data_IF_051004248538
#
_entry.id   IF_051004248538
#
_cell.length_a   1.000
_cell.length_b   1.000
_cell.length_c   1.000
_cell.angle_alpha   90.00
_cell.angle_beta   90.00
_cell.angle_gamma   90.00
#
_symmetry.space_group_name_H-M   'P 1'
#
loop_
_entity.id
_entity.type
_entity.pdbx_description
1 polymer ?
#
# COMPACT_ATOMS: atom_id res chain seq x y z
N UNK A 1 62.66 -28.02 -30.05
CA UNK A 1 62.33 -29.18 -31.05
C UNK A 1 60.80 -28.70 -32.16
N UNK A 2 61.48 -28.69 -33.58
CA UNK A 2 60.51 -27.68 -34.55
C UNK A 2 59.74 -28.84 -35.69
N UNK A 3 58.66 -28.05 -36.16
CA UNK A 3 58.53 -28.01 -37.58
C UNK A 3 58.21 -29.48 -38.29
N UNK A 4 58.03 -28.92 -39.52
CA UNK A 4 57.55 -28.96 -40.74
C UNK A 4 56.68 -30.92 -41.18
N UNK A 5 55.82 -30.58 -42.04
CA UNK A 5 55.64 -30.37 -43.88
C UNK A 5 55.92 -31.15 -44.96
N UNK A 6 55.16 -31.99 -45.51
CA UNK A 6 55.61 -32.34 -46.34
C UNK A 6 54.11 -32.80 -47.50
N UNK A 7 53.94 -32.69 -48.90
CA UNK A 7 53.54 -32.94 -49.86
C UNK A 7 52.67 -33.89 -50.91
N UNK A 8 51.52 -33.76 -51.23
CA UNK A 8 51.25 -33.40 -52.80
C UNK A 8 50.48 -34.97 -52.88
N UNK A 9 50.27 -35.40 -54.73
CA UNK A 9 48.96 -34.49 -55.32
C UNK A 9 48.22 -35.64 -56.02
N UNK A 10 47.22 -34.90 -56.48
CA UNK A 10 46.94 -35.48 -57.99
C UNK A 10 44.75 -36.04 -57.88
N UNK A 11 44.46 -35.91 -58.45
CA UNK A 11 44.06 -34.94 -59.68
C UNK A 11 42.21 -34.61 -60.32
N UNK A 12 42.46 -33.90 -61.41
CA UNK A 12 40.94 -32.85 -61.82
C UNK A 12 40.39 -33.98 -61.61
N UNK A 13 38.80 -32.77 -62.93
CA UNK A 13 37.78 -33.11 -63.64
C UNK A 13 36.77 -32.89 -63.35
N UNK A 14 35.82 -32.00 -64.30
CA UNK A 14 34.64 -32.18 -65.53
C UNK A 14 33.54 -31.98 -64.88
N UNK A 15 32.78 -30.98 -65.56
CA UNK A 15 31.43 -30.51 -65.43
C UNK A 15 30.39 -31.34 -66.55
N UNK A 16 28.90 -31.09 -66.15
CA UNK A 16 27.62 -31.72 -66.37
C UNK A 16 27.05 -32.63 -66.84
N UNK A 17 25.61 -32.54 -66.58
CA UNK A 17 24.93 -33.21 -66.84
C UNK A 17 24.17 -34.13 -68.18
N UNK A 18 23.44 -35.12 -68.14
CA UNK A 18 22.42 -34.88 -68.81
C UNK A 18 21.19 -35.38 -68.29
N UNK A 19 20.06 -34.80 -68.72
CA UNK A 19 18.56 -35.14 -68.92
C UNK A 19 17.58 -36.45 -68.26
N UNK A 20 16.79 -36.46 -68.08
CA UNK A 20 15.28 -37.08 -67.68
C UNK A 20 15.28 -38.41 -69.00
N UNK A 21 14.19 -39.18 -68.45
CA UNK A 21 12.98 -39.29 -68.58
C UNK A 21 11.94 -40.15 -67.56
N UNK A 22 10.34 -39.25 -67.33
CA UNK A 22 9.14 -39.70 -67.31
C UNK A 22 8.66 -40.40 -66.74
N UNK A 23 7.91 -40.26 -65.38
CA UNK A 23 6.12 -40.96 -65.79
C UNK A 23 5.74 -41.14 -64.63
N UNK A 24 4.26 -39.97 -64.52
CA UNK A 24 3.07 -40.05 -63.68
C UNK A 24 2.47 -41.34 -64.18
N UNK A 25 1.12 -41.04 -63.54
CA UNK A 25 0.94 -41.05 -62.08
C UNK A 25 -0.11 -41.96 -61.29
N UNK A 26 -0.51 -41.93 -59.87
CA UNK A 26 -1.40 -42.20 -59.24
C UNK A 26 -2.03 -41.47 -57.91
N UNK A 27 -2.54 -40.90 -58.00
CA UNK A 27 -4.22 -41.09 -57.01
C UNK A 27 -3.97 -40.49 -55.56
N UNK A 28 -4.30 -39.11 -54.84
CA UNK A 28 -5.41 -39.26 -54.08
C UNK A 28 -5.01 -39.60 -52.32
N UNK A 29 -5.10 -39.12 -51.48
CA UNK A 29 -5.56 -38.47 -50.56
C UNK A 29 -5.10 -36.92 -49.64
N UNK A 30 -6.10 -35.79 -50.18
CA UNK A 30 -5.48 -34.61 -48.89
C UNK A 30 -6.18 -35.22 -47.69
N UNK A 31 -5.25 -34.39 -46.55
CA UNK A 31 -5.73 -34.43 -45.70
C UNK A 31 -4.80 -33.18 -44.53
N UNK A 32 -5.94 -32.19 -44.78
CA UNK A 32 -5.77 -31.16 -44.32
C UNK A 32 -5.80 -31.74 -42.51
N UNK A 33 -4.55 -30.92 -41.71
CA UNK A 33 -4.95 -31.10 -40.12
C UNK A 33 -6.03 -30.10 -39.68
N UNK A 34 -6.70 -30.79 -39.46
CA UNK A 34 -8.48 -30.10 -38.68
C UNK A 34 -7.86 -29.76 -37.61
N UNK A 35 -7.28 -28.49 -36.92
CA UNK A 35 -7.42 -28.37 -35.58
C UNK A 35 -8.44 -27.74 -35.47
N UNK A 36 -8.96 -27.69 -34.43
CA UNK A 36 -10.49 -27.23 -33.65
C UNK A 36 -9.48 -25.81 -33.28
N UNK A 37 -9.61 -25.00 -33.49
CA UNK A 37 -9.20 -23.60 -33.25
C UNK A 37 -10.71 -23.21 -32.84
N UNK A 38 -11.00 -23.39 -32.05
CA UNK A 38 -11.70 -22.05 -31.41
C UNK A 38 -11.91 -20.57 -31.73
N UNK A 39 -11.88 -20.06 -33.09
CA UNK A 39 -11.60 -18.40 -32.66
C UNK A 39 -11.99 -17.82 -31.78
N UNK A 40 -12.07 -17.10 -31.10
CA UNK A 40 -12.85 -16.40 -30.54
C UNK A 40 -13.59 -14.99 -31.63
N UNK A 41 -15.26 -14.93 -31.53
CA UNK A 41 -15.14 -14.36 -31.95
C UNK A 41 -15.76 -12.98 -31.54
N UNK A 42 -14.87 -12.95 -31.03
CA UNK A 42 -14.79 -11.49 -30.22
C UNK A 42 -13.82 -10.67 -31.40
N UNK A 43 -14.75 -9.11 -31.05
CA UNK A 43 -13.56 -8.19 -32.29
C UNK A 43 -12.49 -7.85 -31.14
N UNK A 44 -11.03 -8.09 -32.03
CA UNK A 44 -9.76 -7.75 -31.92
C UNK A 44 -9.99 -6.44 -30.83
N UNK A 45 -9.32 -6.71 -29.84
CA UNK A 45 -9.11 -5.56 -28.62
C UNK A 45 -9.08 -4.19 -29.29
N UNK A 46 -8.20 -4.06 -30.22
CA UNK A 46 -8.02 -2.32 -31.58
C UNK A 46 -9.34 -1.70 -31.37
N UNK A 47 -10.44 -3.20 -32.02
CA UNK A 47 -11.46 -2.50 -32.29
C UNK A 47 -12.44 -1.73 -31.46
N UNK A 48 -12.39 -2.34 -29.86
CA UNK A 48 -12.87 -2.26 -28.68
C UNK A 48 -12.09 -1.30 -28.25
N UNK A 49 -11.21 -0.50 -27.94
CA UNK A 49 -10.28 -0.02 -27.46
C UNK A 49 -11.29 1.43 -27.39
N UNK A 50 -11.93 2.04 -28.64
CA UNK A 50 -12.77 3.51 -28.64
C UNK A 50 -13.88 3.50 -27.15
N UNK A 51 -14.54 2.09 -27.28
CA UNK A 51 -15.03 1.79 -26.31
C UNK A 51 -14.53 1.78 -25.02
N UNK A 52 -13.72 0.74 -25.13
CA UNK A 52 -13.60 0.43 -23.41
C UNK A 52 -12.33 1.75 -22.45
N UNK A 53 -12.17 3.11 -23.26
CA UNK A 53 -11.59 3.91 -22.89
C UNK A 53 -12.57 4.95 -22.35
N UNK A 54 -13.68 4.53 -22.88
CA UNK A 54 -14.81 5.64 -22.30
C UNK A 54 -14.90 5.30 -20.36
N UNK A 55 -14.38 3.90 -20.33
CA UNK A 55 -14.99 3.31 -18.56
C UNK A 55 -13.32 3.21 -18.00
N UNK A 56 -12.57 4.60 -18.56
CA UNK A 56 -10.85 4.60 -17.84
C UNK A 56 -11.04 6.01 -17.82
N UNK A 57 -10.36 6.12 -16.73
CA UNK A 57 -10.58 7.75 -15.98
C UNK A 57 -8.92 8.30 -15.57
N UNK A 58 -8.77 9.52 -15.94
CA UNK A 58 -7.50 10.18 -15.30
C UNK A 58 -7.94 10.39 -14.28
N UNK A 59 -7.50 10.29 -12.93
CA UNK A 59 -7.27 10.71 -11.75
C UNK A 59 -6.57 11.80 -11.37
N UNK A 60 -7.08 12.40 -10.98
CA UNK A 60 -6.38 14.52 -10.45
C UNK A 60 -6.77 14.10 -9.02
N UNK A 61 -5.66 13.80 -8.33
CA UNK A 61 -5.88 14.17 -6.59
C UNK A 61 -4.94 15.23 -6.33
N UNK A 62 -5.92 16.25 -5.54
CA UNK A 62 -5.14 17.14 -5.16
C UNK A 62 -4.78 16.80 -3.44
N UNK A 63 -3.59 17.02 -3.28
CA UNK A 63 -2.77 17.08 -1.73
C UNK A 63 -2.77 18.18 -1.14
N UNK A 64 -2.18 18.25 0.25
CA UNK A 64 -1.70 19.75 0.87
C UNK A 64 -1.03 20.61 -0.20
N UNK A 65 -0.66 21.74 -0.08
CA UNK A 65 0.24 22.47 -0.63
C UNK A 65 -0.21 22.24 -2.41
N UNK A 66 -1.02 22.50 -3.16
CA UNK A 66 -1.38 22.37 -4.04
C UNK A 66 -0.80 20.82 -5.09
N UNK A 67 0.28 20.09 -4.15
CA UNK A 67 0.56 18.92 -4.92
C UNK A 67 -0.59 18.58 -5.65
N UNK A 68 -0.30 17.93 -6.80
CA UNK A 68 -1.33 17.51 -7.28
C UNK A 68 -0.57 16.02 -8.14
N UNK A 69 -1.45 14.39 -7.34
CA UNK A 69 -0.79 13.63 -8.12
C UNK A 69 -1.88 13.19 -8.68
N UNK A 70 -1.12 12.46 -10.20
CA UNK A 70 -1.74 11.91 -11.40
C UNK A 70 -1.99 10.72 -11.30
N UNK A 71 -2.45 9.86 -11.92
CA UNK A 71 -2.62 8.48 -12.12
C UNK A 71 -4.05 7.81 -12.99
N UNK A 72 -4.33 6.59 -12.90
CA UNK A 72 -5.52 6.11 -14.20
C UNK A 72 -6.08 5.45 -12.89
N UNK A 73 -7.17 5.54 -13.08
CA UNK A 73 -8.60 4.24 -12.90
C UNK A 73 -9.15 3.97 -13.67
N UNK A 74 -10.32 2.77 -13.22
CA UNK A 74 -11.11 2.44 -14.58
C UNK A 74 -12.76 1.98 -13.59
N UNK A 75 -13.89 2.30 -14.89
CA UNK A 75 -15.05 2.04 -13.61
C UNK A 75 -15.11 0.58 -13.87
N UNK A 76 -15.67 0.10 -12.25
CA UNK A 76 -16.02 -1.38 -12.14
C UNK A 76 -17.49 -0.94 -11.60
N UNK A 77 -18.22 -0.53 -11.79
CA UNK A 77 -19.88 -0.50 -11.63
C UNK A 77 -20.30 0.91 -12.19
N UNK A 78 -21.82 0.92 -12.76
CA UNK A 78 -22.30 1.83 -13.50
C UNK A 78 -22.63 3.26 -12.80
N UNK A 79 -22.80 2.62 -11.11
CA UNK A 79 -23.13 3.51 -10.40
C UNK A 79 -21.93 4.72 -9.83
N UNK A 80 -20.86 4.33 -10.73
CA UNK A 80 -19.91 5.14 -10.61
C UNK A 80 -18.65 5.09 -9.60
N UNK A 81 -18.52 3.83 -9.30
CA UNK A 81 -17.47 2.96 -8.48
C UNK A 81 -16.62 2.70 -9.48
N UNK A 82 -15.13 3.58 -8.67
CA UNK A 82 -13.79 3.39 -9.86
C UNK A 82 -12.49 2.91 -8.80
N UNK A 83 -12.04 1.76 -9.63
CA UNK A 83 -10.68 0.82 -9.20
C UNK A 83 -9.65 2.32 -9.81
N UNK A 84 -9.03 2.33 -8.35
CA UNK A 84 -7.33 2.58 -8.69
C UNK A 84 -6.18 2.13 -7.81
N UNK A 85 -5.02 2.41 -7.84
CA UNK A 85 -4.29 2.10 -6.73
C UNK A 85 -4.28 3.44 -5.87
N UNK A 86 -4.18 2.88 -4.09
CA UNK A 86 -4.32 3.01 -3.17
C UNK A 86 -3.02 4.75 -3.49
N UNK A 87 -2.43 4.16 -3.24
CA UNK A 87 -0.88 5.67 -3.60
C UNK A 87 -1.12 6.68 -4.32
N UNK A 88 -2.36 6.35 -5.34
CA UNK A 88 -2.52 7.65 -6.34
C UNK A 88 -3.46 8.58 -5.94
N UNK A 89 -4.67 8.18 -4.92
CA UNK A 89 -5.47 8.37 -3.67
C UNK A 89 -5.08 8.83 -2.36
N UNK A 90 -3.62 8.66 -2.54
CA UNK A 90 -3.68 8.42 -0.56
C UNK A 90 -3.10 9.41 -0.10
N UNK A 91 -2.53 11.06 -0.66
CA UNK A 91 -2.88 12.03 -0.25
C UNK A 91 -3.61 12.99 -0.13
N UNK A 92 -4.90 12.47 -1.21
CA UNK A 92 -6.03 13.18 -1.87
C UNK A 92 -6.83 14.04 -0.59
N UNK A 93 -6.62 15.74 -0.98
CA UNK A 93 -7.98 16.10 0.34
C UNK A 93 -8.88 16.60 -0.73
N UNK A 94 -9.04 16.35 -2.06
CA UNK A 94 -9.98 16.81 -3.17
C UNK A 94 -9.46 15.69 -4.37
N UNK A 95 -10.47 15.29 -5.23
CA UNK A 95 -9.90 14.41 -6.29
C UNK A 95 -10.68 14.63 -7.33
N UNK A 96 -10.86 14.49 -8.68
CA UNK A 96 -11.79 14.44 -9.69
C UNK A 96 -11.01 13.37 -10.98
N UNK A 97 -11.87 12.48 -11.03
CA UNK A 97 -11.87 11.56 -12.29
C UNK A 97 -12.38 12.37 -13.43
N UNK A 98 -11.06 12.28 -14.43
CA UNK A 98 -11.78 12.69 -16.07
C UNK A 98 -11.51 11.96 -17.18
N UNK A 99 -12.85 11.85 -18.05
CA UNK A 99 -12.73 10.79 -18.69
C UNK A 99 -12.43 11.27 -20.31
N UNK A 100 -12.42 10.04 -21.36
CA UNK A 100 -11.69 10.35 -22.49
C UNK A 100 -12.62 11.81 -22.97
N UNK A 101 -13.82 11.81 -23.10
CA UNK A 101 -14.17 12.97 -23.83
C UNK A 101 -14.11 14.39 -22.78
N UNK A 102 -13.08 14.55 -21.99
CA UNK A 102 -12.96 15.49 -21.33
C UNK A 102 -13.42 16.14 -19.75
N UNK A 103 -15.11 15.14 -19.78
CA UNK A 103 -15.67 15.10 -18.91
C UNK A 103 -15.27 15.02 -17.78
N UNK A 104 -15.11 16.11 -16.36
CA UNK A 104 -14.50 15.59 -15.19
C UNK A 104 -15.69 15.81 -14.01
N UNK A 105 -15.70 14.66 -13.24
CA UNK A 105 -16.19 14.29 -11.98
C UNK A 105 -15.44 14.55 -10.73
N UNK A 106 -16.28 15.00 -9.70
CA UNK A 106 -15.90 15.32 -8.69
C UNK A 106 -15.64 13.88 -8.07
N UNK A 107 -14.71 12.97 -6.97
CA UNK A 107 -14.58 11.77 -6.39
C UNK A 107 -15.22 12.37 -4.95
N UNK A 108 -16.25 11.75 -4.29
CA UNK A 108 -16.87 11.82 -3.22
C UNK A 108 -15.79 11.38 -1.64
N UNK A 109 -15.47 10.06 -2.54
CA UNK A 109 -14.62 9.64 -1.10
C UNK A 109 -13.76 8.30 -1.36
N UNK A 110 -13.66 7.38 -0.41
CA UNK A 110 -13.71 6.07 -0.59
C UNK A 110 -14.80 5.03 0.22
N UNK A 111 -15.12 4.17 -0.93
CA UNK A 111 -15.85 3.17 -1.05
C UNK A 111 -15.39 2.01 -0.34
N UNK A 112 -14.12 1.22 -0.12
CA UNK A 112 -13.12 0.59 0.10
C UNK A 112 -11.61 0.80 0.09
N UNK A 113 -11.12 0.59 0.51
CA UNK A 113 -9.36 1.00 0.76
C UNK A 113 -8.35 -0.60 1.42
N UNK A 114 -7.72 -0.74 1.04
CA UNK A 114 -6.72 -1.52 0.92
C UNK A 114 -5.09 -1.69 0.95
N UNK A 115 -4.88 -0.40 1.87
CA UNK A 115 -3.41 0.36 1.46
C UNK A 115 -2.00 -0.84 1.59
N UNK A 116 -2.33 -2.41 2.07
CA UNK A 116 -1.55 -3.27 2.05
C UNK A 116 -1.11 -3.87 0.40
N UNK A 117 -2.54 -4.10 -0.06
CA UNK A 117 -2.16 -4.18 -1.39
C UNK A 117 -2.46 -3.18 -2.69
N UNK A 118 -2.05 -2.18 -2.28
CA UNK A 118 -2.20 -0.40 -2.66
C UNK A 118 -3.58 -0.27 -3.83
N UNK A 119 -4.80 -0.39 -3.09
CA UNK A 119 -5.73 -0.73 -3.84
C UNK A 119 -6.82 0.19 -3.64
N UNK A 120 -7.53 1.05 -3.94
CA UNK A 120 -8.91 1.54 -3.54
C UNK A 120 -9.81 1.69 -4.15
N UNK A 121 -10.66 1.66 -4.05
CA UNK A 121 -12.13 1.98 -4.80
C UNK A 121 -12.74 3.16 -4.08
N UNK A 122 -13.30 3.80 -5.21
CA UNK A 122 -13.42 5.65 -5.08
C UNK A 122 -15.15 5.61 -5.69
N UNK A 123 -15.73 6.46 -5.10
CA UNK A 123 -17.14 6.44 -5.38
C UNK A 123 -17.27 7.92 -6.65
N UNK A 124 -17.47 8.10 -7.33
CA UNK A 124 -17.88 9.84 -8.25
C UNK A 124 -19.41 10.45 -7.67
N UNK A 125 -18.81 11.20 -7.30
CA UNK A 125 -20.33 11.90 -6.55
C UNK A 125 -21.58 12.22 -7.57
N UNK A 126 -21.03 12.24 -8.90
CA UNK A 126 -22.19 12.25 -9.40
C UNK A 126 -21.75 11.29 -10.99
N UNK A 127 -22.45 10.19 -11.02
CA UNK A 127 -22.12 9.18 -12.72
C UNK A 127 -22.64 9.97 -13.87
N UNK A 128 -21.45 9.44 -15.12
CA UNK A 128 -22.23 9.71 -16.38
C UNK A 128 -23.43 8.61 -16.68
N UNK A 129 -24.13 9.48 -17.47
CA UNK A 129 -25.81 8.88 -17.61
C UNK A 129 -25.38 7.37 -18.43
N UNK A 130 -24.79 7.17 -19.20
CA UNK A 130 -24.32 5.87 -19.76
C UNK A 130 -22.83 5.39 -19.62
N UNK A 131 -22.60 5.21 -18.17
CA UNK A 131 -21.54 5.02 -17.29
C UNK A 131 -21.34 3.53 -17.76
N UNK A 132 -20.15 2.94 -18.42
CA UNK A 132 -20.24 1.28 -18.46
C UNK A 132 -19.25 0.64 -17.34
N UNK A 133 -19.39 -0.42 -16.51
CA UNK A 133 -18.10 -1.07 -16.12
C UNK A 133 -17.21 -2.11 -17.03
N UNK A 134 -16.16 -1.78 -16.72
CA UNK A 134 -15.33 -2.89 -17.12
C UNK A 134 -15.65 -4.45 -16.78
N UNK A 135 -15.13 -5.90 -17.01
CA UNK A 135 -15.27 -6.92 -17.14
C UNK A 135 -14.19 -7.43 -16.68
N UNK A 136 -14.19 -7.48 -15.15
CA UNK A 136 -12.96 -8.37 -14.44
C UNK A 136 -13.11 -9.92 -14.75
N UNK A 137 -11.49 -10.15 -15.20
CA UNK A 137 -11.53 -11.64 -15.19
C UNK A 137 -10.45 -11.86 -14.04
N UNK A 138 -11.24 -12.98 -12.89
CA UNK A 138 -10.54 -12.91 -11.74
C UNK A 138 -10.54 -14.26 -11.51
N UNK A 139 -10.56 -15.39 -12.38
CA UNK A 139 -10.19 -16.92 -11.99
C UNK A 139 -8.94 -17.27 -12.90
N UNK A 140 -8.82 -16.95 -13.77
CA UNK A 140 -7.50 -17.55 -14.81
C UNK A 140 -6.62 -16.56 -15.07
N UNK A 141 -5.55 -17.20 -14.46
CA UNK A 141 -4.16 -15.98 -14.96
C UNK A 141 -3.54 -16.37 -16.64
N UNK A 142 -3.49 -14.62 -17.32
CA UNK A 142 -3.16 -14.79 -18.04
C UNK A 142 -2.45 -15.39 -18.94
N UNK A 143 -2.21 -16.28 -19.65
CA UNK A 143 -1.15 -17.11 -20.31
C UNK A 143 0.14 -16.89 -20.73
N UNK A 144 0.88 -17.40 -20.47
CA UNK A 144 2.34 -16.76 -20.83
C UNK A 144 2.38 -16.28 -22.37
N UNK A 145 2.97 -15.19 -22.85
CA UNK A 145 3.21 -15.04 -24.10
C UNK A 145 1.64 -14.41 -24.99
N UNK A 146 0.71 -14.20 -24.03
CA UNK A 146 -0.54 -13.90 -24.47
C UNK A 146 -0.59 -12.27 -24.71
N UNK A 147 -1.27 -11.81 -25.63
CA UNK A 147 -0.78 -10.02 -25.23
C UNK A 147 -1.88 -9.52 -24.50
N UNK A 148 -1.46 -8.36 -23.85
CA UNK A 148 -2.14 -7.51 -23.11
C UNK A 148 -1.67 -6.35 -23.05
N UNK A 149 -2.95 -5.49 -23.15
CA UNK A 149 -2.75 -3.96 -23.38
C UNK A 149 -2.85 -3.06 -21.80
N UNK A 150 -2.13 -1.95 -21.73
CA UNK A 150 -1.80 -1.15 -20.36
C UNK A 150 -2.57 -0.34 -20.92
N UNK A 151 -3.82 0.10 -20.29
CA UNK A 151 -4.45 1.63 -20.85
C UNK A 151 -4.00 2.48 -19.69
N UNK A 152 -3.28 4.14 -19.43
CA UNK A 152 -3.29 4.79 -18.38
C UNK A 152 -3.38 6.16 -19.25
N UNK A 153 -2.96 7.51 -18.59
CA UNK A 153 -2.85 8.38 -18.67
C UNK A 153 -1.52 9.44 -18.43
N UNK A 154 -0.32 8.29 -19.25
CA UNK A 154 1.13 8.32 -18.66
C UNK A 154 1.36 10.09 -19.17
N UNK A 155 2.18 10.82 -17.83
CA UNK A 155 2.12 12.43 -18.05
C UNK A 155 1.09 13.31 -18.07
N UNK A 156 -0.13 12.93 -17.71
CA UNK A 156 -0.96 13.89 -18.20
C UNK A 156 -1.53 13.91 -19.46
N UNK A 157 -1.04 13.26 -20.77
CA UNK A 157 -1.34 14.03 -21.90
C UNK A 157 -1.99 12.24 -22.46
N UNK A 158 -3.53 12.55 -22.83
CA UNK A 158 -4.07 11.90 -23.93
C UNK A 158 -4.25 10.36 -23.50
N UNK A 159 -5.09 9.46 -23.71
CA UNK A 159 -5.19 8.08 -23.76
C UNK A 159 -4.51 6.99 -24.49
N UNK A 160 -3.05 6.49 -23.74
CA UNK A 160 -2.42 5.68 -24.33
C UNK A 160 -2.35 4.02 -24.23
N UNK A 161 -3.34 3.69 -24.97
CA UNK A 161 -3.29 2.14 -24.89
C UNK A 161 -1.47 2.04 -25.44
N UNK A 162 -0.91 0.79 -24.97
CA UNK A 162 0.38 0.45 -25.28
C UNK A 162 0.11 -0.98 -24.79
N UNK A 163 0.43 -1.36 -26.31
CA UNK A 163 0.82 -3.43 -26.09
C UNK A 163 1.45 -4.03 -24.99
N UNK A 164 2.09 -5.15 -24.94
CA UNK A 164 2.58 -5.91 -24.86
C UNK A 164 2.52 -7.59 -24.73
N UNK A 165 3.23 -7.94 -23.43
CA UNK A 165 2.85 -9.36 -23.45
C UNK A 165 3.25 -9.92 -22.58
N UNK A 166 2.58 -10.96 -21.96
CA UNK A 166 2.67 -11.47 -20.47
C UNK A 166 3.97 -12.25 -20.39
N UNK A 167 5.28 -11.80 -19.39
CA UNK A 167 6.29 -12.61 -19.31
C UNK A 167 6.08 -13.60 -18.23
N UNK A 168 5.22 -13.40 -16.77
CA UNK A 168 4.96 -14.37 -16.14
C UNK A 168 4.28 -14.37 -15.28
N UNK A 169 3.23 -14.68 -14.77
CA UNK A 169 2.59 -14.89 -13.29
C UNK A 169 3.30 -15.17 -11.73
N UNK A 170 3.53 -14.44 -11.27
CA UNK A 170 4.40 -14.53 -10.12
C UNK A 170 3.65 -14.23 -8.69
N UNK A 171 4.20 -14.74 -7.53
CA UNK A 171 3.94 -14.18 -5.99
C UNK A 171 5.07 -13.03 -5.47
N UNK A 172 4.56 -12.38 -4.44
CA UNK A 172 5.46 -11.13 -3.90
C UNK A 172 6.94 -11.82 -3.77
N UNK A 173 6.79 -13.17 -2.75
CA UNK A 173 8.01 -13.82 -2.56
C UNK A 173 8.90 -14.62 -3.56
N UNK A 174 8.48 -14.70 -4.72
CA UNK A 174 9.60 -14.92 -6.41
C UNK A 174 9.65 -13.76 -7.01
N UNK A 175 10.04 -12.58 -6.20
CA UNK A 175 9.83 -11.49 -6.68
C UNK A 175 11.68 -11.30 -6.16
N UNK A 176 12.74 -10.59 -7.20
CA UNK A 176 13.89 -10.24 -6.64
C UNK A 176 14.30 -9.26 -5.27
N UNK A 177 15.26 -9.75 -4.45
CA UNK A 177 15.31 -8.60 -3.32
C UNK A 177 14.84 -7.28 -3.63
N UNK A 178 15.86 -6.84 -4.14
CA UNK A 178 15.46 -5.25 -4.84
C UNK A 178 14.02 -4.86 -4.74
N UNK A 179 13.11 -5.66 -5.94
CA UNK A 179 12.09 -5.54 -6.03
C UNK A 179 10.76 -5.56 -5.32
N UNK A 180 11.26 -6.54 -3.90
CA UNK A 180 10.77 -6.80 -2.46
C UNK A 180 11.22 -5.28 -1.70
N UNK A 181 12.08 -4.69 -1.57
CA UNK A 181 12.45 -3.87 -1.22
C UNK A 181 11.31 -2.62 -1.69
N UNK A 182 11.58 -2.27 -2.97
CA UNK A 182 11.03 -1.43 -3.49
C UNK A 182 9.04 -1.34 -3.03
N UNK A 183 8.46 -2.66 -2.91
CA UNK A 183 7.06 -3.02 -2.73
C UNK A 183 6.67 -2.77 -1.38
N UNK A 184 7.81 -2.80 -0.51
CA UNK A 184 7.80 -2.30 0.97
C UNK A 184 7.98 -0.78 1.25
N UNK A 185 8.04 -0.01 0.33
CA UNK A 185 8.11 1.50 0.23
C UNK A 185 6.86 1.82 -0.39
N UNK A 186 5.86 1.20 -1.25
CA UNK A 186 4.39 1.36 -1.64
C UNK A 186 3.77 0.79 -1.07
N UNK A 187 3.99 0.01 -0.46
CA UNK A 187 2.60 -1.17 0.56
C UNK A 187 3.06 -1.61 1.54
N UNK A 188 1.90 -1.51 2.34
CA UNK A 188 2.09 -1.36 4.27
C UNK A 188 2.10 -2.62 4.52
N UNK A 189 1.91 -3.87 3.83
CA UNK A 189 1.68 -5.34 4.24
C UNK A 189 2.95 -5.94 3.50
N UNK A 190 3.06 -7.30 4.44
CA UNK A 190 4.31 -8.53 3.87
C UNK A 190 3.50 -9.37 3.11
N UNK A 191 2.43 -8.97 2.43
CA UNK A 191 0.78 -10.21 1.94
C UNK A 191 1.65 -10.15 0.72
N UNK A 192 1.57 -11.68 -0.10
CA UNK A 192 2.13 -12.64 -1.31
C UNK A 192 1.34 -12.62 -2.11
N UNK A 193 1.51 -11.45 -2.76
CA UNK A 193 0.63 -10.53 -3.80
C UNK A 193 0.54 -11.38 -4.93
N UNK A 194 0.12 -12.01 -5.79
CA UNK A 194 -0.04 -12.37 -7.49
C UNK A 194 0.20 -11.31 -8.16
N UNK A 195 1.12 -11.11 -8.74
CA UNK A 195 1.19 -10.15 -9.49
C UNK A 195 1.30 -10.82 -11.42
N UNK A 196 1.24 -9.89 -12.13
CA UNK A 196 1.12 -10.48 -13.76
C UNK A 196 2.87 -9.27 -14.08
N UNK A 197 3.40 -9.81 -14.29
CA UNK A 197 4.90 -9.36 -15.13
C UNK A 197 4.42 -9.38 -16.06
N UNK A 198 4.79 -8.21 -17.21
CA UNK A 198 4.42 -8.02 -18.60
C UNK A 198 5.66 -6.62 -19.08
N UNK A 199 5.53 -7.31 -20.25
CA UNK A 199 6.57 -6.06 -21.59
C UNK A 199 5.94 -4.84 -21.57
N UNK A 200 4.47 -4.77 -21.80
CA UNK A 200 3.70 -3.16 -21.46
C UNK A 200 4.43 -2.18 -21.82
N UNK A 201 4.99 -0.78 -22.33
CA UNK A 201 5.62 -0.07 -21.06
C UNK A 201 4.82 0.75 -20.78
N UNK A 202 5.05 0.56 -19.20
CA UNK A 202 4.12 1.79 -18.12
C UNK A 202 5.61 2.40 -17.77
N UNK A 203 4.57 3.58 -17.35
CA UNK A 203 5.33 4.95 -17.17
C UNK A 203 4.82 5.42 -15.90
N UNK A 204 4.56 6.65 -15.03
CA UNK A 204 4.11 7.31 -14.11
C UNK A 204 2.88 8.05 -14.49
N UNK A 205 1.61 7.60 -14.28
CA UNK A 205 0.65 7.87 -14.86
C UNK A 205 -0.22 7.27 -15.63
N UNK A 206 0.30 5.89 -15.22
CA UNK A 206 -0.33 4.64 -15.71
C UNK A 206 -1.02 3.83 -14.92
N UNK A 207 0.12 3.77 -13.38
CA UNK A 207 -0.67 3.46 -12.05
C UNK A 207 -2.23 3.14 -11.73
N UNK A 208 -2.60 2.51 -11.06
CA UNK A 208 -4.45 2.29 -11.49
C UNK A 208 -4.87 2.14 -12.24
N UNK A 209 -4.80 2.09 -13.41
CA UNK A 209 -5.65 1.68 -14.95
C UNK A 209 -5.18 0.21 -14.85
N UNK A 210 -6.33 0.21 -15.82
CA UNK A 210 -6.29 -1.94 -16.25
C UNK A 210 -5.40 -2.31 -17.57
N UNK A 211 -5.08 -3.40 -17.01
CA UNK A 211 -4.42 -4.46 -17.80
C UNK A 211 -5.05 -5.32 -18.31
N UNK A 212 -5.52 -5.05 -19.71
CA UNK A 212 -6.59 -5.57 -20.50
C UNK A 212 -5.86 -6.80 -21.38
N UNK A 213 -7.03 -7.98 -21.46
CA UNK A 213 -6.51 -9.04 -22.44
C UNK A 213 -7.16 -9.13 -24.01
N UNK A 214 -6.84 -9.67 -24.39
CA UNK A 214 -7.39 -9.70 -25.74
C UNK A 214 -9.09 -9.36 -25.96
N UNK A 215 -9.37 -10.00 -25.28
CA UNK A 215 -10.78 -9.74 -25.12
C UNK A 215 -11.65 -8.44 -24.34
N UNK A 216 -10.32 -7.60 -23.79
CA UNK A 216 -10.43 -6.38 -23.47
C UNK A 216 -11.23 -6.24 -21.40
N UNK A 217 -11.29 -7.94 -21.58
CA UNK A 217 -11.43 -8.02 -20.04
C UNK A 217 -10.16 -7.91 -19.62
N UNK A 218 -10.79 -7.02 -17.44
CA UNK A 218 -9.37 -6.33 -16.96
C UNK A 218 -9.32 -7.87 -16.04
N UNK A 219 -7.50 -8.00 -16.59
CA UNK A 219 -6.83 -9.18 -15.56
C UNK A 219 -6.04 -8.74 -14.89
N UNK A 220 -5.66 -7.32 -14.52
CA UNK A 220 -4.86 -6.76 -13.85
C UNK A 220 -4.74 -5.25 -13.17
N UNK A 221 -4.33 -4.71 -12.69
CA UNK A 221 -4.53 -3.17 -12.27
C UNK A 221 -2.74 -2.85 -12.33
N UNK A 222 -2.55 -1.84 -13.58
CA UNK A 222 -1.05 -1.18 -13.58
C UNK A 222 -0.63 -0.63 -11.96
N UNK A 223 0.54 -1.14 -11.41
CA UNK A 223 0.89 -0.62 -10.37
C UNK A 223 2.33 -0.16 -10.13
N UNK A 224 3.33 -0.43 -11.20
CA UNK A 224 4.77 -0.13 -10.44
C UNK A 224 5.52 -1.01 -12.12
N UNK A 225 7.15 -0.62 -12.65
CA UNK A 225 7.62 -0.63 -13.43
C UNK A 225 9.16 -1.14 -12.31
N UNK A 226 9.75 -2.32 -12.54
CA UNK A 226 11.11 -2.56 -12.43
C UNK A 226 11.89 -1.83 -13.53
N UNK A 227 12.49 -0.83 -13.10
CA UNK A 227 13.62 0.14 -13.33
C UNK A 227 15.11 -0.84 -14.16
N UNK A 228 14.74 -1.93 -13.63
CA UNK A 228 16.37 -2.14 -13.86
C UNK A 228 16.08 -3.46 -14.90
N UNK A 229 15.18 -3.65 -14.96
CA UNK A 229 14.77 -5.11 -16.19
C UNK A 229 13.59 -4.26 -17.33
N UNK A 230 12.64 -3.02 -16.97
CA UNK A 230 11.87 -2.59 -17.91
C UNK A 230 10.19 -3.42 -17.49
N UNK A 231 10.24 -4.70 -16.74
CA UNK A 231 9.32 -5.18 -16.79
C UNK A 231 7.98 -3.89 -16.11
N UNK A 232 7.11 -4.01 -16.54
CA UNK A 232 5.43 -3.50 -15.75
C UNK A 232 5.08 -5.01 -14.94
N UNK A 233 4.47 -4.15 -13.90
CA UNK A 233 3.78 -5.34 -12.99
C UNK A 233 2.52 -4.84 -12.57
N UNK A 234 1.68 -5.53 -12.84
CA UNK A 234 0.30 -5.33 -12.51
C UNK A 234 -0.38 -6.20 -11.35
N UNK A 235 -1.02 -5.45 -10.19
CA UNK A 235 -1.45 -6.37 -9.40
C UNK A 235 -2.96 -7.35 -10.40
N UNK A 236 -3.11 -8.83 -9.73
CA UNK A 236 -4.24 -9.37 -10.29
C UNK A 236 -5.66 -9.00 -10.44
N UNK A 237 -6.19 -9.07 -10.92
CA UNK A 237 -7.95 -8.38 -10.51
C UNK A 237 -8.32 -9.49 -9.80
N UNK A 238 -7.89 -10.41 -9.30
CA UNK A 238 -8.59 -11.41 -8.16
C UNK A 238 -8.67 -10.47 -6.99
N UNK A 239 -7.54 -9.71 -6.97
CA UNK A 239 -7.48 -8.65 -5.49
C UNK A 239 -8.33 -7.88 -5.24
N UNK A 240 -8.94 -6.97 -6.51
CA UNK A 240 -10.30 -6.25 -6.24
C UNK A 240 -11.25 -7.09 -5.71
N UNK A 241 -11.75 -8.22 -5.68
CA UNK A 241 -12.91 -9.45 -5.34
C UNK A 241 -13.14 -9.26 -4.34
N UNK A 242 -12.10 -9.08 -3.44
CA UNK A 242 -12.29 -8.98 -2.25
C UNK A 242 -12.33 -7.91 -1.24
N UNK A 243 -12.24 -6.70 -2.38
CA UNK A 243 -12.52 -5.40 -1.60
C UNK A 243 -13.56 -4.43 -2.38
N UNK A 244 -14.25 -5.54 -3.67
CA UNK A 244 -15.54 -4.85 -3.49
C UNK A 244 -16.96 -4.93 -3.00
N UNK A 245 -17.29 -3.85 -2.91
CA UNK A 245 -18.71 -3.57 -1.78
C UNK A 245 -19.47 -4.55 -2.19
N UNK A 246 -20.40 -5.00 -1.33
CA UNK A 246 -21.50 -6.57 -1.64
C UNK A 246 -22.27 -5.55 -2.05
N UNK A 247 -23.59 -6.12 -3.03
CA UNK A 247 -24.36 -5.42 -3.99
C UNK A 247 -25.60 -5.01 -3.57
N UNK A 248 -25.67 -5.89 -2.27
CA UNK A 248 -27.01 -5.83 -1.42
C UNK A 248 -26.56 -4.49 -0.10
N UNK A 249 -25.55 -4.23 0.26
CA UNK A 249 -25.09 -2.93 1.19
C UNK A 249 -24.85 -1.97 0.57
N UNK A 250 -25.34 -0.71 1.18
CA UNK A 250 -25.07 0.25 0.63
C UNK A 250 -23.48 0.91 1.85
N UNK A 251 -22.18 0.59 1.33
CA UNK A 251 -21.00 1.15 2.04
C UNK A 251 -20.89 2.68 1.96
N UNK A 252 -21.05 3.12 3.14
CA UNK A 252 -20.45 4.37 3.55
C UNK A 252 -18.92 4.88 2.62
N UNK A 253 -19.60 6.35 2.10
CA UNK A 253 -18.39 6.74 0.95
C UNK A 253 -17.84 7.52 2.21
N UNK A 254 -16.06 7.33 2.51
CA UNK A 254 -15.46 7.36 3.64
C UNK A 254 -14.78 9.26 2.96
N UNK A 255 -14.44 10.25 3.55
CA UNK A 255 -13.43 10.96 2.79
C UNK A 255 -12.34 11.01 3.12
N UNK A 256 -11.93 12.00 1.74
CA UNK A 256 -10.10 11.40 1.49
C UNK A 256 -9.72 11.83 2.45
N UNK A 257 -9.99 12.76 2.76
CA UNK A 257 -8.92 13.23 4.20
C UNK A 257 -8.69 12.55 5.47
N UNK A 258 -9.56 11.52 5.51
CA UNK A 258 -8.99 10.36 6.66
C UNK A 258 -8.12 9.45 6.13
N UNK A 259 -7.81 9.61 4.89
CA UNK A 259 -6.44 8.51 4.41
C UNK A 259 -5.24 8.90 3.98
N UNK A 260 -5.22 10.94 4.03
CA UNK A 260 -3.88 11.48 3.41
C UNK A 260 -3.06 10.10 4.53
N UNK A 261 -2.05 10.26 3.55
CA UNK A 261 -0.24 9.07 3.63
C UNK A 261 0.24 9.66 4.99
N UNK A 262 0.08 9.09 5.76
CA UNK A 262 0.75 8.50 7.07
C UNK A 262 2.38 9.52 7.36
N UNK A 263 3.12 9.52 6.16
CA UNK A 263 3.92 10.59 5.71
C UNK A 263 3.61 11.47 5.44
N UNK A 264 2.58 12.14 4.85
CA UNK A 264 2.24 13.75 4.95
C UNK A 264 1.64 14.09 5.90
N UNK A 265 1.13 13.40 6.60
CA UNK A 265 0.33 13.68 7.52
C UNK A 265 1.48 14.02 9.27
N UNK A 266 2.55 13.19 8.98
CA UNK A 266 3.49 12.92 9.58
C UNK A 266 4.33 13.92 9.02
N UNK A 267 4.87 14.79 8.19
CA UNK A 267 5.76 16.00 7.69
C UNK A 267 5.38 17.27 8.20
N UNK A 268 3.86 17.19 7.67
CA UNK A 268 3.16 18.41 7.99
C UNK A 268 2.90 18.23 9.71
N UNK A 269 2.58 17.40 10.79
CA UNK A 269 3.11 17.75 12.16
C UNK A 269 4.09 17.89 12.40
N UNK A 270 5.24 17.34 12.32
CA UNK A 270 6.53 17.68 12.42
C UNK A 270 6.78 19.07 11.69
N UNK A 271 6.49 19.96 10.46
CA UNK A 271 6.94 20.98 10.39
C UNK A 271 6.05 21.98 11.13
N UNK A 272 4.70 21.79 11.59
CA UNK A 272 4.25 22.57 12.96
C UNK A 272 4.34 22.17 14.37
N UNK A 273 5.49 20.96 15.10
CA UNK A 273 6.27 20.71 16.13
C UNK A 273 7.26 21.96 16.31
N UNK A 274 7.13 22.40 17.11
CA UNK A 274 8.01 23.18 17.75
C UNK A 274 8.11 23.09 19.50
N UNK A 275 9.22 23.97 19.84
CA UNK A 275 9.55 23.46 21.23
C UNK A 275 8.46 24.33 22.05
N UNK A 276 8.08 25.37 21.61
CA UNK A 276 7.25 26.39 22.55
C UNK A 276 5.74 25.60 22.64
N UNK A 277 5.28 24.85 21.39
CA UNK A 277 4.07 24.10 21.42
C UNK A 277 4.04 23.24 22.05
N UNK A 278 5.31 22.03 22.15
CA UNK A 278 5.14 21.49 23.03
C UNK A 278 5.35 21.47 24.45
N UNK A 279 5.67 22.60 24.77
CA UNK A 279 5.75 23.07 26.53
C UNK A 279 4.43 24.23 26.47
N UNK A 280 3.39 24.73 25.05
CA UNK A 280 2.17 24.54 25.62
C UNK A 280 1.13 23.61 25.71
N UNK A 281 1.34 22.52 24.72
CA UNK A 281 0.69 21.23 25.30
C UNK A 281 0.90 20.66 26.57
N UNK A 282 2.08 20.61 27.03
CA UNK A 282 2.39 20.31 28.45
C UNK A 282 1.53 21.17 29.75
N UNK A 283 2.06 22.53 29.23
CA UNK A 283 1.25 23.52 30.43
C UNK A 283 0.00 23.34 30.81
N UNK A 284 -0.92 23.17 29.05
CA UNK A 284 -1.99 22.88 29.02
C UNK A 284 -2.68 21.32 30.03
N UNK A 285 -1.82 20.31 29.51
CA UNK A 285 -2.42 19.27 30.32
C UNK A 285 -1.93 19.24 31.65
N UNK A 286 -0.48 19.54 32.20
CA UNK A 286 -0.78 19.98 33.57
C UNK A 286 -1.43 20.43 34.37
N UNK A 287 -1.99 21.50 33.71
CA UNK A 287 -2.87 22.77 34.52
C UNK A 287 -4.73 22.06 34.30
N UNK A 288 -4.48 20.90 33.47
CA UNK A 288 -5.82 20.45 32.94
C UNK A 288 -6.38 19.65 34.46
N UNK A 289 -7.49 20.05 35.12
CA UNK A 289 -8.98 19.39 35.24
C UNK A 289 -9.38 18.62 34.82
N UNK A 290 -8.62 17.46 34.41
CA UNK A 290 -9.45 16.22 33.32
C UNK A 290 -10.44 15.65 33.65
N UNK A 291 -11.15 16.07 32.23
CA UNK A 291 -12.36 15.73 32.26
C UNK A 291 -12.65 14.17 30.91
N UNK A 292 -12.84 13.04 30.96
CA UNK A 292 -12.60 12.41 29.80
C UNK A 292 -13.58 12.46 29.01
N UNK A 293 -14.75 12.60 28.74
CA UNK A 293 -15.65 12.88 28.35
C UNK A 293 -15.34 14.27 27.29
N UNK A 294 -14.22 15.06 27.91
CA UNK A 294 -13.95 16.93 26.88
C UNK A 294 -12.91 15.76 25.90
N UNK A 295 -13.64 15.96 24.36
CA UNK A 295 -12.50 15.85 23.64
C UNK A 295 -11.44 16.97 23.59
N UNK A 296 -11.73 17.96 23.39
CA UNK A 296 -10.47 19.08 23.35
C UNK A 296 -9.66 19.02 24.18
N UNK A 297 -10.16 18.51 25.37
CA UNK A 297 -8.82 17.93 26.49
C UNK A 297 -8.44 16.50 26.28
N UNK A 298 -8.91 15.75 25.87
CA UNK A 298 -8.24 14.17 25.11
C UNK A 298 -7.51 14.57 24.05
N UNK A 299 -8.12 15.55 23.21
CA UNK A 299 -7.16 15.69 21.83
C UNK A 299 -5.73 16.57 22.33
N UNK A 300 -5.67 17.43 23.39
CA UNK A 300 -4.56 17.90 24.15
C UNK A 300 -3.80 17.00 24.20
N UNK A 301 -3.64 16.21 25.24
CA UNK A 301 -3.40 14.73 25.98
C UNK A 301 -2.50 13.95 24.34
N UNK A 302 -3.58 13.90 23.71
CA UNK A 302 -2.83 13.00 22.24
C UNK A 302 -1.85 13.66 21.56
N UNK A 303 -1.82 15.06 20.95
CA UNK A 303 -0.98 16.00 21.01
C UNK A 303 0.23 15.85 21.68
N UNK A 304 0.13 15.82 22.86
CA UNK A 304 1.50 15.92 23.90
C UNK A 304 2.18 14.61 23.49
N UNK A 305 1.37 13.03 23.33
CA UNK A 305 1.65 12.02 23.83
C UNK A 305 2.64 11.61 22.04
N UNK A 306 1.81 12.15 21.18
CA UNK A 306 2.05 11.91 19.83
C UNK A 306 3.50 12.88 19.62
N UNK A 307 3.68 14.16 20.38
CA UNK A 307 5.07 15.32 20.37
C UNK A 307 5.86 14.41 20.60
N UNK A 308 5.91 13.92 22.19
CA UNK A 308 6.73 12.92 22.91
C UNK A 308 7.37 11.60 22.05
N UNK A 309 6.09 10.77 21.68
CA UNK A 309 7.31 9.48 20.95
C UNK A 309 7.66 10.19 19.72
N UNK A 310 6.95 11.13 18.63
CA UNK A 310 7.95 11.29 17.06
C UNK A 310 9.44 11.58 17.24
N UNK A 311 9.56 12.47 18.70
CA UNK A 311 10.97 13.09 18.90
C UNK A 311 11.84 11.92 19.10
N UNK A 312 11.47 10.67 19.98
CA UNK A 312 12.35 9.82 19.83
C UNK A 312 12.07 8.77 18.57
N UNK A 313 11.14 9.05 17.72
CA UNK A 313 11.48 7.80 16.34
C UNK A 313 13.14 8.11 15.99
N UNK A 314 13.60 6.98 15.53
CA UNK A 314 14.69 7.13 14.67
C UNK A 314 14.49 7.92 12.97
N UNK A 315 15.27 8.55 12.75
CA UNK A 315 15.15 9.35 11.55
C UNK A 315 14.73 8.08 10.22
N UNK A 316 15.21 6.74 10.32
CA UNK A 316 14.88 6.23 9.33
C UNK A 316 13.28 5.77 9.67
N UNK A 317 12.44 5.91 10.51
CA UNK A 317 10.86 5.62 10.65
C UNK A 317 10.55 7.28 10.31
N UNK A 318 10.82 8.19 9.92
CA UNK A 318 10.52 9.38 9.62
C UNK A 318 10.31 9.69 8.23
N UNK A 319 11.20 9.33 7.53
CA UNK A 319 10.63 9.36 6.27
C UNK A 319 11.73 10.89 5.64
N UNK A 320 11.79 10.81 4.66
CA UNK A 320 12.57 12.24 3.80
C UNK A 320 11.99 12.84 4.26
N UNK A 321 12.64 14.20 5.19
CA UNK A 321 12.44 15.75 5.64
C UNK A 321 11.72 15.30 6.94
N UNK A 322 12.86 14.56 7.70
CA UNK A 322 12.81 14.70 9.17
C UNK A 322 13.62 15.65 9.28
N UNK A 323 13.48 15.93 11.25
CA UNK A 323 13.65 16.94 12.12
C UNK A 323 15.10 17.21 11.60
N UNK A 324 15.18 18.65 11.32
CA UNK A 324 16.33 19.34 11.24
C UNK A 324 17.54 19.37 12.37
N UNK A 325 18.99 18.68 13.16
CA UNK A 325 19.12 18.37 14.14
C UNK A 325 19.17 19.48 14.90
N UNK A 326 19.21 20.38 14.48
CA UNK A 326 19.46 21.45 16.03
C UNK A 326 17.68 21.67 16.60
N UNK A 327 16.55 21.81 15.77
CA UNK A 327 15.42 21.60 16.05
C UNK A 327 15.54 20.02 16.96
N UNK A 328 16.07 18.77 16.44
CA UNK A 328 15.59 18.00 17.12
C UNK A 328 16.10 17.55 18.72
N UNK A 329 17.67 18.33 18.51
CA UNK A 329 17.88 18.77 19.70
C UNK A 329 17.12 19.15 20.96
N UNK A 330 16.77 20.61 20.31
CA UNK A 330 15.52 21.49 21.25
C UNK A 330 14.47 20.41 21.77
N UNK A 331 13.88 19.95 20.30
CA UNK A 331 12.72 19.09 21.13
C UNK A 331 12.78 18.33 22.17
N UNK A 332 14.23 17.07 21.94
CA UNK A 332 14.57 16.14 22.77
C UNK A 332 14.43 16.49 24.42
N UNK A 333 15.47 17.87 24.19
CA UNK A 333 15.62 18.62 25.72
C UNK A 333 13.94 18.42 25.90
N UNK A 334 13.44 19.44 25.67
CA UNK A 334 11.90 19.42 26.27
C UNK A 334 11.27 18.45 26.23
N UNK A 335 10.96 17.79 25.54
CA UNK A 335 10.95 16.09 25.73
C UNK A 335 11.13 15.38 26.82
N UNK A 336 12.79 15.32 27.08
CA UNK A 336 13.05 14.49 28.27
C UNK A 336 12.37 15.46 30.02
N UNK A 337 12.63 16.88 29.73
CA UNK A 337 12.05 17.62 30.93
C UNK A 337 10.61 17.45 31.34
N UNK A 338 9.77 17.10 30.00
CA UNK A 338 8.58 16.34 30.36
C UNK A 338 7.79 15.36 30.99
N UNK A 339 8.80 14.46 30.60
CA UNK A 339 9.31 13.51 30.89
C UNK A 339 9.72 13.13 32.57
N UNK A 340 10.28 13.61 32.69
CA UNK A 340 10.83 13.82 33.74
C UNK A 340 9.72 14.52 35.00
N UNK A 341 8.66 15.50 34.49
CA UNK A 341 7.75 16.13 35.09
C UNK A 341 6.49 15.22 35.37
N UNK A 342 6.42 14.21 33.77
CA UNK A 342 5.40 13.31 34.04
C UNK A 342 5.62 12.43 34.58
N UNK A 343 7.03 12.01 35.42
CA UNK A 343 7.03 10.86 36.33
C UNK A 343 6.87 10.87 37.79
N UNK A 344 6.86 12.33 38.10
CA UNK A 344 6.37 13.40 39.55
C UNK A 344 4.73 13.30 39.82
N UNK A 345 3.84 13.09 38.64
CA UNK A 345 2.43 13.41 38.80
C UNK A 345 1.85 12.18 38.85
N UNK A 346 0.69 12.12 40.04
CA UNK A 346 -0.19 11.73 40.53
C UNK A 346 -1.33 11.48 39.61
N UNK A 347 -2.06 10.13 39.43
CA UNK A 347 -3.03 9.64 38.82
C UNK A 347 -3.51 9.15 39.43
N UNK A 348 -4.12 9.40 40.27
CA UNK A 348 -4.65 8.15 41.58
C UNK A 348 -5.70 8.08 42.16
N UNK A 349 -7.01 9.15 40.98
CA UNK A 349 -8.12 8.64 41.22
C UNK A 349 -8.52 7.37 40.57
N UNK A 350 -9.44 6.19 41.19
CA UNK A 350 -9.92 4.70 40.79
C UNK A 350 -10.21 4.92 39.14
N UNK A 351 -11.35 6.29 39.25
CA UNK A 351 -12.13 5.92 38.38
C UNK A 351 -11.10 7.01 37.11
N UNK A 352 -10.20 7.70 37.40
CA UNK A 352 -9.44 8.41 36.43
C UNK A 352 -9.01 7.89 35.28
N UNK A 353 -8.08 6.38 35.73
CA UNK A 353 -7.53 5.70 35.32
C UNK A 353 -7.90 5.09 34.05
N UNK A 354 -9.19 4.48 34.65
CA UNK A 354 -10.68 3.68 33.82
C UNK A 354 -11.09 4.28 32.63
N UNK A 355 -11.08 5.46 32.91
CA UNK A 355 -11.64 6.56 31.71
C UNK A 355 -10.75 7.15 31.11
N UNK A 356 -9.44 7.00 31.50
CA UNK A 356 -8.18 7.56 30.36
C UNK A 356 -8.10 6.13 29.31
N UNK A 357 -8.01 5.04 29.94
CA UNK A 357 -7.29 4.31 29.43
C UNK A 357 -9.01 3.22 28.34
N UNK A 358 -10.47 3.70 28.67
CA UNK A 358 -11.43 3.67 27.94
C UNK A 358 -11.55 4.12 26.46
N UNK A 359 -10.96 5.57 26.75
CA UNK A 359 -11.27 6.84 25.50
C UNK A 359 -9.75 6.56 24.89
N UNK A 360 -8.86 6.28 25.39
CA UNK A 360 -7.60 5.79 24.59
C UNK A 360 -7.55 4.76 23.65
N UNK A 361 -8.43 3.15 24.33
CA UNK A 361 -8.75 2.34 23.64
C UNK A 361 -9.22 1.94 22.49
N UNK A 362 -10.35 3.14 22.30
CA UNK A 362 -11.31 3.47 20.90
C UNK A 362 -9.91 4.24 19.91
N UNK A 363 -9.16 4.88 20.44
CA UNK A 363 -8.33 5.35 19.48
C UNK A 363 -6.63 4.26 18.97
N UNK A 364 -7.07 3.47 19.81
CA UNK A 364 -5.86 2.36 19.27
C UNK A 364 -5.73 1.79 17.80
N UNK A 365 -7.40 1.75 17.02
CA UNK A 365 -7.14 1.32 15.88
C UNK A 365 -6.87 2.64 14.67
N UNK A 366 -6.63 4.22 15.31
CA UNK A 366 -6.65 5.16 14.49
C UNK A 366 -5.29 5.55 14.25
N UNK A 367 -4.87 5.31 13.03
CA UNK A 367 -3.65 5.53 12.63
C UNK A 367 -2.83 6.87 13.20
N UNK A 368 -1.61 6.91 13.42
CA UNK A 368 -1.19 8.19 14.05
C UNK A 368 -1.54 9.14 15.24
N UNK A 369 -2.69 8.29 15.91
CA UNK A 369 -3.25 8.89 17.20
C UNK A 369 -2.27 8.61 18.10
N UNK A 370 -1.65 10.29 18.74
CA UNK A 370 -1.23 9.54 20.11
C UNK A 370 -1.86 9.28 21.46
N UNK A 371 -1.17 8.21 22.04
CA UNK A 371 -1.75 7.29 22.79
C UNK A 371 -1.22 7.64 24.52
N UNK A 372 -1.95 7.80 25.26
CA UNK A 372 -1.80 8.13 26.62
C UNK A 372 -2.61 7.07 27.58
N UNK A 373 -2.00 5.61 28.40
CA UNK A 373 -2.67 4.51 29.07
C UNK A 373 -1.72 4.31 30.29
N UNK A 374 -2.19 4.05 31.18
CA UNK A 374 -1.75 3.73 32.56
C UNK A 374 -1.89 2.08 32.44
N UNK A 375 -0.51 1.47 32.74
CA UNK A 375 -0.90 -0.19 33.36
C UNK A 375 0.44 -0.42 34.22
N UNK A 376 0.62 -1.45 34.09
CA UNK A 376 0.96 -2.74 34.76
C UNK A 376 1.99 -4.11 33.98
N UNK A 377 2.93 -3.38 34.25
CA UNK A 377 3.99 -4.29 33.49
C UNK A 377 3.82 -6.03 34.29
N UNK A 378 3.39 -6.84 33.36
CA UNK A 378 3.16 -7.96 32.85
C UNK A 378 4.65 -9.17 33.35
N UNK A 379 5.35 -8.81 32.02
CA UNK A 379 6.61 -10.01 31.87
C UNK A 379 6.62 -9.54 30.49
N UNK A 380 8.19 -9.59 30.35
CA UNK A 380 8.62 -9.83 28.90
C UNK A 380 8.58 -11.11 28.21
N UNK A 381 8.17 -10.64 26.76
CA UNK A 381 8.11 -11.84 25.88
C UNK A 381 9.41 -11.31 25.08
N UNK A 382 10.20 -13.03 24.39
CA UNK A 382 10.54 -12.60 22.84
C UNK A 382 10.04 -13.37 21.68
N UNK A 383 9.90 -12.89 20.44
CA UNK A 383 9.03 -13.29 19.30
C UNK A 383 10.04 -14.32 18.71
N UNK A 384 9.13 -14.79 17.59
CA UNK A 384 10.31 -15.74 16.88
C UNK A 384 11.15 -15.78 15.85
N UNK A 385 10.76 -13.77 15.49
CA UNK A 385 12.30 -13.11 15.03
C UNK A 385 13.37 -12.71 16.05
N UNK A 386 13.11 -12.89 17.04
CA UNK A 386 13.91 -12.66 18.14
C UNK A 386 13.28 -10.97 18.48
N UNK A 387 12.32 -10.40 18.29
CA UNK A 387 12.12 -9.24 18.70
C UNK A 387 11.57 -9.48 20.17
N UNK A 388 12.17 -8.46 20.79
CA UNK A 388 11.39 -8.43 22.44
C UNK A 388 10.38 -7.27 22.81
N UNK A 389 9.79 -7.34 23.72
CA UNK A 389 8.63 -6.92 24.13
C UNK A 389 7.76 -7.05 25.35
N UNK A 390 7.31 -5.66 25.91
CA UNK A 390 6.52 -6.31 27.12
C UNK A 390 4.96 -6.07 26.78
N UNK A 391 4.49 -7.59 27.59
CA UNK A 391 3.14 -7.48 27.83
C UNK A 391 2.73 -6.60 29.15
N UNK A 392 1.83 -5.63 29.03
CA UNK A 392 1.07 -4.64 29.81
C UNK A 392 -0.02 -4.54 30.33
N UNK A 393 -0.52 -5.14 31.06
CA UNK A 393 -1.87 -5.34 31.41
C UNK A 393 -2.47 -3.63 31.67
N UNK A 394 -3.50 -3.26 31.29
CA UNK A 394 -4.05 -1.45 31.03
C UNK A 394 -4.82 -1.92 32.28
N UNK A 395 -4.73 -0.21 33.35
CA UNK A 395 -5.43 -0.53 34.48
C UNK A 395 -6.79 -0.82 34.20
N UNK A 396 -7.70 -1.01 35.39
CA UNK A 396 -9.16 -0.78 35.68
C UNK A 396 -9.57 -1.84 34.20
N UNK A 397 -8.91 -1.86 33.13
CA UNK A 397 -9.52 -3.09 32.25
C UNK A 397 -8.88 -4.36 31.59
N UNK A 398 -10.04 -5.33 31.34
CA UNK A 398 -9.43 -6.68 31.13
C UNK A 398 -8.35 -6.39 29.57
N UNK A 399 -7.59 -5.87 29.52
CA UNK A 399 -7.47 -5.86 28.36
C UNK A 399 -5.53 -6.07 28.45
N UNK A 400 -4.37 -6.69 27.29
CA UNK A 400 -3.38 -6.42 27.44
C UNK A 400 -2.94 -5.83 26.25
N UNK A 401 -1.68 -4.86 26.15
CA UNK A 401 -1.00 -4.23 25.43
C UNK A 401 0.24 -5.23 25.15
N UNK A 402 1.10 -5.46 23.73
CA UNK A 402 2.03 -5.52 23.31
C UNK A 402 2.85 -3.71 23.02
N UNK A 403 3.99 -4.11 23.99
CA UNK A 403 4.74 -2.81 23.86
C UNK A 403 6.27 -3.32 23.53
N UNK A 404 6.64 -3.05 21.96
CA UNK A 404 7.85 -3.29 21.47
C UNK A 404 9.19 -2.82 22.80
N UNK A 405 10.27 -3.29 22.69
CA UNK A 405 10.94 -3.32 23.45
C UNK A 405 12.03 -1.71 22.25
N UNK A 406 12.34 -2.23 21.00
CA UNK A 406 13.34 -1.35 20.16
C UNK A 406 13.40 0.24 20.52
N UNK A 407 14.05 0.82 21.13
CA UNK A 407 14.77 1.96 21.32
C UNK A 407 14.15 2.86 22.58
N UNK A 408 13.41 1.73 23.50
CA UNK A 408 13.31 2.32 25.02
C UNK A 408 14.65 3.31 25.80
N UNK A 409 13.85 3.62 26.31
CA UNK A 409 15.22 4.66 27.16
C UNK A 409 15.09 3.62 28.73
N UNK A 410 14.57 2.94 28.76
CA UNK A 410 14.76 1.78 29.86
C UNK A 410 14.02 0.63 30.15
N UNK A 411 13.30 -0.42 30.23
CA UNK A 411 12.78 -1.52 30.46
C UNK A 411 12.46 -1.75 32.05
N UNK A 412 11.26 -1.40 32.34
CA UNK A 412 10.94 -1.37 33.86
C UNK A 412 10.85 -3.15 33.74
N UNK A 413 10.53 -2.99 35.84
CA UNK A 413 10.69 -4.60 36.02
C UNK A 413 9.01 -4.77 35.68
N UNK A 414 8.89 -6.51 35.87
CA UNK A 414 7.79 -7.30 36.23
C UNK A 414 7.14 -6.39 37.56
N UNK A 415 5.47 -6.14 37.37
CA UNK A 415 5.03 -5.60 38.77
C UNK A 415 4.77 -3.90 38.88
N UNK A 416 5.71 -3.53 38.11
CA UNK A 416 6.01 -1.97 38.15
C UNK A 416 5.10 -1.68 37.57
N UNK A 417 4.12 -0.12 38.00
CA UNK A 417 3.35 0.52 37.22
C UNK A 417 3.89 1.53 36.02
N UNK A 418 3.46 1.51 35.14
CA UNK A 418 4.39 2.47 34.06
C UNK A 418 3.09 3.32 33.40
N UNK A 419 3.13 4.50 32.96
CA UNK A 419 2.62 5.02 31.81
C UNK A 419 3.00 4.76 30.51
N UNK A 420 2.36 4.78 29.58
CA UNK A 420 2.82 4.47 28.27
C UNK A 420 2.54 5.22 27.18
N UNK A 421 3.46 5.96 26.65
CA UNK A 421 3.20 6.94 25.51
C UNK A 421 3.65 6.17 24.30
N UNK A 422 2.82 6.74 23.05
CA UNK A 422 3.22 5.89 21.86
C UNK A 422 1.99 6.58 21.17
N UNK A 423 2.12 5.85 19.89
CA UNK A 423 1.70 6.37 18.84
C UNK A 423 1.09 5.33 18.25
N UNK A 424 -0.02 4.93 17.88
CA UNK A 424 -0.91 3.97 16.91
C UNK A 424 0.28 3.64 15.35
N UNK A 425 1.25 3.61 15.54
CA UNK A 425 2.18 3.93 14.48
C UNK A 425 1.64 3.21 12.46
N UNK A 426 0.84 2.00 13.09
CA UNK A 426 0.82 0.97 12.07
C UNK A 426 -0.94 0.54 11.85
N UNK A 427 -1.59 0.47 12.53
CA UNK A 427 -2.65 0.02 12.30
C UNK A 427 -3.16 -1.69 12.18
N UNK A 428 -1.95 -2.23 11.83
CA UNK A 428 -1.53 -3.46 11.50
C UNK A 428 -1.98 -4.41 13.18
N UNK A 429 -3.43 -4.90 13.34
CA UNK A 429 -3.54 -6.47 14.14
C UNK A 429 -1.96 -7.20 14.18
N UNK A 430 -1.22 -6.73 15.03
CA UNK A 430 -0.01 -7.52 15.36
C UNK A 430 -0.98 -8.93 15.93
N UNK A 431 -0.35 -10.18 15.98
CA UNK A 431 -0.94 -11.15 16.20
C UNK A 431 0.57 -11.85 17.10
N UNK A 432 0.08 -12.37 18.30
CA UNK A 432 1.16 -13.35 19.21
C UNK A 432 0.60 -14.22 19.84
N UNK A 433 -0.11 -15.21 19.78
CA UNK A 433 -0.53 -15.94 20.48
C UNK A 433 -0.57 -16.17 21.64
N UNK A 434 -1.62 -16.94 22.32
CA UNK A 434 -1.66 -17.47 24.13
C UNK A 434 -1.07 -18.76 24.38
N UNK A 435 -0.51 -18.86 23.32
CA UNK A 435 0.26 -20.23 23.34
C UNK A 435 1.42 -20.19 21.99
N UNK A 436 2.70 -20.64 22.20
CA UNK A 436 3.61 -20.53 20.78
C UNK A 436 2.76 -20.96 19.91
N UNK A 437 1.70 -21.56 19.71
CA UNK A 437 0.66 -21.98 18.50
C UNK A 437 -1.01 -21.19 18.16
N UNK A 438 -0.88 -19.98 19.33
CA UNK A 438 -1.98 -18.93 19.05
C UNK A 438 -2.03 -17.61 18.49
N UNK A 439 -2.89 -16.88 18.45
CA UNK A 439 -2.66 -15.37 18.47
C UNK A 439 -2.93 -14.70 19.26
N UNK A 440 -2.65 -13.66 20.08
CA UNK A 440 -3.21 -12.50 20.96
C UNK A 440 -3.05 -11.41 20.00
N UNK A 441 -4.96 -11.35 19.85
CA UNK A 441 -5.43 -10.56 19.12
C UNK A 441 -5.66 -8.60 19.85
N UNK A 442 -4.23 -8.31 20.19
CA UNK A 442 -4.60 -7.26 21.06
C UNK A 442 -3.88 -5.77 20.03
N UNK A 443 -4.38 -4.76 19.99
CA UNK A 443 -3.67 -3.89 19.15
C UNK A 443 -2.62 -3.39 19.48
N UNK A 444 -1.48 -3.28 18.71
CA UNK A 444 -0.20 -3.14 18.97
C UNK A 444 0.13 -1.48 18.93
N UNK A 445 0.38 -0.79 20.00
CA UNK A 445 1.05 0.10 19.86
C UNK A 445 2.36 0.64 19.77
N UNK A 446 2.93 0.79 18.74
CA UNK A 446 4.58 1.43 18.78
C UNK A 446 4.72 2.49 20.16
N UNK A 447 4.89 2.33 20.70
CA UNK A 447 5.30 2.63 22.17
C UNK A 447 6.75 2.67 22.39
N UNK A 448 7.96 3.89 21.98
CA UNK A 448 9.21 4.05 22.58
C UNK A 448 9.34 4.90 24.23
N UNK A 449 8.31 4.83 24.55
CA UNK A 449 8.42 6.12 26.04
C UNK A 449 7.46 5.17 26.92
N UNK A 450 7.97 4.17 27.70
CA UNK A 450 7.18 3.81 29.11
C UNK A 450 8.14 4.27 30.30
N UNK A 451 7.60 5.12 30.83
CA UNK A 451 7.48 5.91 32.01
C UNK A 451 6.79 5.08 33.23
N UNK A 452 8.25 4.52 34.16
CA UNK A 452 7.66 4.14 35.73
C UNK A 452 7.31 5.39 36.57
N UNK A 453 6.18 4.76 36.95
CA UNK A 453 5.53 5.78 38.55
C UNK A 453 5.88 5.52 39.93
N UNK A 454 6.61 6.55 40.22
CA UNK A 454 7.15 5.68 41.34
C UNK A 454 5.94 6.37 42.47
#
# INVERSE_FOLDING_TARGET
MPQAVEEDPTAAGGHETPSSPEAAPSTDQTAEPTEPTTRSTAPPIAARLPELERAIVRIEALGPGDNTTLGSGFVIDSSGLIATNYHVMAEATAAQARFNDGAAYDIAGYVAVRPDDDLAIVKLKQSPPSLTAMTLRRQDDPRQLSTVVAIGHPLGIDFSPVDGRVSRVLQTSELPSHSRQFLRQLMTGDADHRWIQHTAPISPGNSGGPLLNENGEVVGINTWVDRQSSFGYALHAAHLAGLQPRADQPTPVEPLARYARKEARVARLLAELKPARVEELFTAGSAMQWRPADADQYETLQQLAWAITVVNLPNSLIGPGGLEDMRLRELTAVCDQIVNRLKQQKWNGPGQLLLVNEYAAEQIERPMAGLFFFGTIQREVTGPSGARGLIVELAGMNRELFVPLEGQLSIPAAGEQCLILGVNYDGHTVRYGNNPLQPITAPVIATRTLITID
#
